data_IF_103103140074
#
_entry.id   IF_103103140074
#
_cell.length_a   1.000
_cell.length_b   1.000
_cell.length_c   1.000
_cell.angle_alpha   90.00
_cell.angle_beta   90.00
_cell.angle_gamma   90.00
#
_symmetry.space_group_name_H-M   'P 1'
#
loop_
_entity.id
_entity.type
_entity.pdbx_description
1 polymer ?
#
# COMPACT_ATOMS: atom_id res chain seq x y z
N UNK A 1 0.80 12.04 7.41
CA UNK A 1 0.14 11.19 6.67
C UNK A 1 -1.42 10.95 7.07
N UNK A 2 -1.83 11.49 6.21
CA UNK A 2 -3.42 11.51 6.81
C UNK A 2 -4.41 10.13 6.44
N UNK A 3 -3.98 8.91 6.48
CA UNK A 3 -3.91 8.05 6.00
C UNK A 3 -3.76 7.05 7.20
N UNK A 4 -4.99 6.38 7.52
CA UNK A 4 -4.96 4.83 8.61
C UNK A 4 -4.67 3.83 7.74
N UNK A 5 -3.61 3.26 8.17
CA UNK A 5 -2.70 2.34 7.67
C UNK A 5 -3.01 0.64 8.33
N UNK A 6 -3.19 -0.45 7.69
CA UNK A 6 -3.02 -1.52 8.37
C UNK A 6 -2.46 -2.43 7.58
N UNK A 7 -1.31 -3.68 8.15
CA UNK A 7 -0.57 -4.49 7.35
C UNK A 7 -1.07 -5.76 8.20
N UNK A 8 -1.36 -6.62 7.30
CA UNK A 8 -1.49 -8.68 7.90
C UNK A 8 -0.16 -9.36 6.65
N UNK A 9 0.64 -9.51 7.30
CA UNK A 9 1.74 -10.68 6.50
C UNK A 9 1.81 -12.05 7.08
N UNK A 10 1.77 -13.11 6.58
CA UNK A 10 1.62 -14.45 6.52
C UNK A 10 2.75 -14.80 5.82
N UNK A 11 3.33 -15.93 4.79
CA UNK A 11 4.43 -16.51 4.87
C UNK A 11 3.87 -16.46 3.40
N UNK A 12 2.47 -17.06 2.58
CA UNK A 12 2.10 -16.74 1.56
C UNK A 12 1.77 -15.31 0.88
N UNK A 13 1.73 -14.14 1.70
CA UNK A 13 1.76 -12.72 1.41
C UNK A 13 1.35 -11.82 2.44
N UNK A 14 0.88 -10.42 1.74
CA UNK A 14 0.38 -9.54 2.54
C UNK A 14 -0.83 -8.99 2.30
N UNK A 15 -1.66 -8.40 3.28
CA UNK A 15 -2.84 -7.64 3.14
C UNK A 15 -2.37 -6.20 3.84
N UNK A 16 -2.83 -5.34 2.89
CA UNK A 16 -2.54 -3.84 3.42
C UNK A 16 -4.09 -3.28 3.25
N UNK A 17 -4.21 -2.76 3.92
CA UNK A 17 -6.03 -1.69 4.04
C UNK A 17 -5.26 -0.29 4.13
N UNK A 18 -5.58 0.57 3.67
CA UNK A 18 -5.91 2.12 3.33
C UNK A 18 -6.98 2.56 3.49
N UNK A 19 -7.08 3.43 4.47
CA UNK A 19 -8.35 4.77 4.80
C UNK A 19 -7.86 6.09 4.71
N UNK A 20 -8.54 6.54 3.72
CA UNK A 20 -8.20 7.93 4.26
C UNK A 20 -9.95 8.33 5.19
N UNK A 21 -10.04 8.60 6.26
CA UNK A 21 -11.29 8.74 6.75
C UNK A 21 -11.71 9.97 6.68
N UNK A 22 -11.46 11.21 6.25
CA UNK A 22 -11.67 12.96 5.64
C UNK A 22 -11.01 13.16 4.30
N UNK A 23 -11.45 13.70 3.61
CA UNK A 23 -11.11 14.43 2.49
C UNK A 23 -10.65 15.85 2.78
N UNK A 24 -8.97 16.21 2.88
CA UNK A 24 -9.16 17.67 3.19
C UNK A 24 -8.69 18.33 2.01
N UNK A 25 -8.96 19.48 1.90
CA UNK A 25 -7.98 20.22 0.28
C UNK A 25 -6.71 20.14 0.73
N UNK A 26 -5.63 20.07 0.33
CA UNK A 26 -4.25 19.94 0.07
C UNK A 26 -3.70 18.91 0.56
N UNK A 27 -4.34 17.72 1.17
CA UNK A 27 -3.90 16.10 1.38
C UNK A 27 -3.12 16.19 0.25
N UNK A 28 -2.06 15.08 0.89
CA UNK A 28 -0.52 14.76 0.10
C UNK A 28 -1.09 12.84 0.03
N UNK A 29 -0.59 12.69 -0.84
CA UNK A 29 0.00 11.20 -1.16
C UNK A 29 0.85 10.35 -0.19
N UNK A 30 0.72 9.62 0.08
CA UNK A 30 1.80 8.82 0.86
C UNK A 30 2.36 7.74 0.24
N UNK A 31 3.61 7.33 0.72
CA UNK A 31 4.45 5.98 0.14
C UNK A 31 4.30 4.95 1.09
N UNK A 32 4.04 4.05 0.90
CA UNK A 32 3.50 2.84 2.20
C UNK A 32 4.74 1.51 1.94
N UNK A 33 5.51 1.69 2.65
CA UNK A 33 6.56 0.36 2.49
C UNK A 33 5.89 -0.88 3.23
N UNK A 34 6.26 -1.89 3.00
CA UNK A 34 5.21 -2.98 3.19
C UNK A 34 6.38 -3.60 4.14
N UNK A 35 5.81 -4.42 5.06
CA UNK A 35 7.06 -5.13 6.32
C UNK A 35 7.15 -6.77 5.97
N UNK A 36 8.14 -7.64 6.71
CA UNK A 36 7.49 -8.83 6.86
C UNK A 36 7.57 -9.78 5.40
N UNK A 37 7.74 -8.97 3.72
CA UNK A 37 7.86 -10.25 2.63
C UNK A 37 9.38 -10.60 2.76
N UNK A 38 9.35 -11.93 1.91
CA UNK A 38 10.10 -12.24 1.26
C UNK A 38 10.77 -11.36 0.15
N UNK A 39 12.21 -10.96 0.71
CA UNK A 39 13.13 -10.26 -0.38
C UNK A 39 13.08 -10.37 -1.84
N UNK A 40 13.01 -11.76 -1.94
CA UNK A 40 13.68 -12.73 -2.98
C UNK A 40 12.47 -12.90 -4.27
N UNK A 41 11.36 -13.01 -3.21
CA UNK A 41 9.87 -13.91 -3.32
C UNK A 41 9.32 -11.94 -4.80
N UNK A 42 8.26 -12.46 -5.70
CA UNK A 42 7.60 -11.86 -6.17
C UNK A 42 6.34 -12.10 -6.30
N UNK A 43 5.63 -10.79 -5.88
CA UNK A 43 4.17 -10.40 -5.21
C UNK A 43 2.86 -9.88 -6.44
N UNK A 44 2.30 -10.53 -6.79
CA UNK A 44 1.42 -10.05 -7.88
C UNK A 44 0.22 -8.86 -7.21
N UNK A 45 -0.51 -7.89 -7.42
CA UNK A 45 -1.27 -6.83 -6.58
C UNK A 45 -2.10 -6.34 -7.43
N UNK A 46 -3.23 -5.73 -6.90
CA UNK A 46 -4.33 -5.08 -7.93
C UNK A 46 -3.75 -3.46 -7.62
N UNK A 47 -3.56 -2.03 -8.32
CA UNK A 47 -3.13 -0.50 -7.40
C UNK A 47 -3.21 -0.29 -8.82
N UNK A 48 -4.50 0.88 -8.26
CA UNK A 48 -4.70 1.68 -9.68
C UNK A 48 -5.78 0.82 -10.09
N UNK A 49 -6.64 0.27 -10.22
CA UNK A 49 -7.11 -0.61 -11.16
C UNK A 49 -6.11 -1.58 -11.88
N UNK A 50 -5.02 -1.48 -11.83
CA UNK A 50 -4.15 -2.62 -12.58
C UNK A 50 -3.55 -3.77 -11.60
N UNK A 51 -3.31 -5.08 -12.77
CA UNK A 51 -2.20 -5.49 -12.06
C UNK A 51 -0.64 -5.56 -12.09
N UNK A 52 -0.11 -5.74 -11.49
CA UNK A 52 0.83 -5.32 -10.89
C UNK A 52 2.00 -6.48 -10.20
N UNK A 53 3.12 -6.55 -10.67
CA UNK A 53 3.79 -7.39 -9.78
C UNK A 53 5.72 -6.53 -9.80
N UNK A 54 5.92 -7.16 -8.58
CA UNK A 54 7.13 -6.18 -7.33
C UNK A 54 7.28 -7.34 -6.78
N UNK A 55 9.15 -6.91 -6.55
CA UNK A 55 9.88 -8.40 -5.60
C UNK A 55 9.28 -7.41 -4.20
N UNK A 56 9.47 -8.57 -3.04
CA UNK A 56 9.05 -8.07 -1.24
C UNK A 56 10.48 -6.68 -1.05
N UNK A 57 11.63 -6.87 -1.91
CA UNK A 57 12.34 -5.71 -1.30
C UNK A 57 12.17 -4.72 -2.00
N UNK A 58 11.60 -4.61 -3.39
CA UNK A 58 11.16 -3.29 -3.98
C UNK A 58 9.72 -2.53 -2.70
N UNK A 59 9.06 -4.06 -2.29
CA UNK A 59 7.65 -3.24 -1.61
C UNK A 59 8.44 -2.78 -0.80
N UNK A 60 9.20 -3.50 0.11
CA UNK A 60 10.10 -3.05 1.81
C UNK A 60 10.68 -1.84 1.58
N UNK A 61 11.52 -1.67 0.72
CA UNK A 61 12.31 -0.58 0.61
C UNK A 61 12.08 0.89 -0.45
N UNK A 62 11.67 0.52 -1.42
CA UNK A 62 10.45 1.53 -2.49
C UNK A 62 9.25 1.88 -2.14
N UNK A 63 8.37 1.11 -1.59
CA UNK A 63 7.23 1.31 -1.22
C UNK A 63 6.26 1.21 -2.16
N UNK A 64 4.71 1.50 -1.90
CA UNK A 64 3.68 1.75 -2.74
C UNK A 64 3.20 3.37 -2.75
N UNK A 65 3.08 4.11 -3.14
CA UNK A 65 2.56 5.54 -3.66
C UNK A 65 0.79 5.32 -3.61
N UNK A 66 -0.02 5.44 -2.40
CA UNK A 66 -1.19 5.68 -2.24
C UNK A 66 -2.02 7.50 -2.77
N UNK A 67 -2.49 7.04 -3.48
CA UNK A 67 -3.54 8.56 -3.46
C UNK A 67 -4.82 8.61 -3.65
N UNK A 68 -6.04 8.40 -2.25
CA UNK A 68 -7.32 7.92 -2.01
C UNK A 68 -7.31 9.11 -2.48
N UNK A 69 -8.90 9.51 -3.08
CA UNK A 69 -9.45 10.63 -3.22
C UNK A 69 -11.09 10.56 -2.54
N UNK A 70 -11.86 11.70 -2.09
CA UNK A 70 -13.04 11.36 -1.24
C UNK A 70 -13.00 11.03 0.04
N UNK A 71 -14.32 11.30 0.80
CA UNK A 71 -14.20 10.74 1.94
C UNK A 71 -14.78 9.81 2.14
N UNK A 72 -14.00 9.19 3.02
CA UNK A 72 -13.98 7.90 3.57
C UNK A 72 -13.38 6.71 2.36
N UNK A 73 -12.24 7.23 1.61
CA UNK A 73 -12.10 6.53 0.66
C UNK A 73 -10.81 5.24 1.62
N UNK A 74 -10.96 3.93 0.58
CA UNK A 74 -9.94 2.97 0.72
C UNK A 74 -9.56 2.51 -0.34
#
# INVERSE_FOLDING_TARGET
NDYRLFQYASPEGAVLFAFLPSSRLGHKPTTVRLRGLDPQARYRFTHDWQQREASGEYLMNRGLRLWLQGDYAS
#
